data_IF_699956860167
#
_entry.id   IF_699956860167
#
_cell.length_a   1.000
_cell.length_b   1.000
_cell.length_c   1.000
_cell.angle_alpha   90.00
_cell.angle_beta   90.00
_cell.angle_gamma   90.00
#
_symmetry.space_group_name_H-M   'P 1'
#
loop_
_entity.id
_entity.type
_entity.pdbx_description
1 polymer ?
#
# COMPACT_ATOMS: atom_id res chain seq x y z
N UNK A 1 -38.58 10.74 -20.89
CA UNK A 1 -37.02 10.79 -20.89
C UNK A 1 -36.31 10.60 -20.18
N UNK A 2 -35.69 9.45 -20.19
CA UNK A 2 -34.42 8.49 -19.10
C UNK A 2 -33.25 9.02 -19.62
N UNK A 3 -32.92 9.68 -17.74
CA UNK A 3 -31.56 10.51 -17.91
C UNK A 3 -30.93 8.55 -17.20
N UNK A 4 -29.56 8.87 -18.20
CA UNK A 4 -28.55 8.03 -17.89
C UNK A 4 -27.76 8.63 -17.06
N UNK A 5 -27.82 8.29 -15.42
CA UNK A 5 -26.38 8.92 -15.26
C UNK A 5 -25.56 7.72 -15.07
N UNK A 6 -24.31 8.55 -16.02
CA UNK A 6 -23.34 7.95 -16.28
C UNK A 6 -22.47 7.61 -14.72
N UNK A 7 -22.65 6.71 -14.15
CA UNK A 7 -21.68 6.49 -12.99
C UNK A 7 -19.68 6.46 -13.78
N UNK A 8 -19.28 7.60 -13.54
CA UNK A 8 -17.62 7.39 -14.06
C UNK A 8 -16.85 6.57 -12.89
N UNK A 9 -16.51 5.49 -13.66
CA UNK A 9 -15.68 4.71 -12.96
C UNK A 9 -14.87 5.12 -12.53
N UNK A 10 -14.22 5.69 -11.24
CA UNK A 10 -12.53 6.45 -10.96
C UNK A 10 -11.62 5.50 -11.05
N UNK A 11 -11.22 4.87 -11.54
CA UNK A 11 -10.03 4.00 -12.11
C UNK A 11 -8.62 4.90 -12.10
N UNK A 12 -8.49 5.66 -10.57
CA UNK A 12 -7.40 5.96 -10.35
C UNK A 12 -5.85 5.84 -9.68
N UNK A 13 -6.03 4.74 -10.67
CA UNK A 13 -4.16 4.10 -10.58
C UNK A 13 -3.57 4.89 -11.96
N UNK A 14 -3.71 5.99 -11.96
CA UNK A 14 -2.82 6.62 -13.06
C UNK A 14 -1.35 6.65 -12.55
N UNK A 15 -0.58 6.58 -14.05
CA UNK A 15 0.55 6.63 -14.22
C UNK A 15 1.35 7.95 -13.07
N UNK A 16 2.11 7.55 -12.66
CA UNK A 16 2.83 8.72 -12.00
C UNK A 16 3.71 9.16 -13.40
N UNK A 17 3.16 9.98 -13.91
CA UNK A 17 4.11 10.97 -14.66
C UNK A 17 4.87 12.51 -13.81
N UNK A 18 5.07 12.48 -13.13
CA UNK A 18 6.09 13.42 -12.47
C UNK A 18 6.58 13.90 -13.77
N UNK A 19 6.28 15.24 -14.12
CA UNK A 19 6.47 16.17 -14.55
C UNK A 19 7.22 17.25 -13.87
N UNK A 20 8.50 17.27 -14.17
CA UNK A 20 9.32 18.06 -13.56
C UNK A 20 9.18 19.45 -14.22
N UNK A 21 8.52 20.12 -13.53
CA UNK A 21 8.40 22.53 -13.85
C UNK A 21 9.72 22.84 -13.11
N UNK A 22 10.82 22.63 -13.48
CA UNK A 22 11.54 23.38 -13.03
C UNK A 22 10.89 24.92 -12.92
N UNK A 23 11.38 25.87 -11.84
CA UNK A 23 11.40 27.31 -12.24
C UNK A 23 11.87 27.87 -11.11
N UNK A 24 12.87 28.37 -11.64
CA UNK A 24 13.75 29.31 -10.72
C UNK A 24 13.43 30.79 -9.32
N UNK A 25 13.56 30.71 -8.54
CA UNK A 25 13.99 31.87 -7.96
C UNK A 25 12.98 33.22 -7.56
N UNK A 26 13.03 33.56 -6.63
CA UNK A 26 14.16 34.92 -6.01
C UNK A 26 13.94 35.30 -4.38
N UNK A 27 15.07 35.57 -4.15
CA UNK A 27 15.37 35.75 -2.87
C UNK A 27 14.44 37.41 -2.78
N UNK A 28 13.94 37.18 -0.89
CA UNK A 28 13.98 38.36 -0.25
C UNK A 28 14.39 37.79 0.82
N UNK A 29 14.94 38.84 1.84
CA UNK A 29 15.06 38.96 2.88
C UNK A 29 14.43 39.04 4.46
N UNK A 30 14.93 38.65 5.34
CA UNK A 30 14.81 38.70 6.90
C UNK A 30 13.84 39.63 7.76
N UNK A 31 13.26 38.99 8.53
CA UNK A 31 12.93 39.65 9.82
C UNK A 31 13.16 38.77 11.08
N UNK A 32 14.57 38.83 11.73
CA UNK A 32 14.36 38.38 13.41
C UNK A 32 13.31 38.73 13.81
N UNK A 33 12.82 37.55 15.10
CA UNK A 33 12.07 38.60 16.66
C UNK A 33 12.98 36.83 17.22
N UNK A 34 13.67 37.14 18.13
CA UNK A 34 14.29 36.41 19.63
C UNK A 34 12.56 36.94 20.89
N UNK A 35 12.21 35.79 21.01
CA UNK A 35 11.93 36.32 22.71
C UNK A 35 12.62 34.86 23.28
N UNK A 36 12.89 35.13 24.39
CA UNK A 36 13.40 33.89 25.76
C UNK A 36 12.66 34.12 26.71
N UNK A 37 11.91 33.02 26.92
CA UNK A 37 11.42 32.93 28.94
C UNK A 37 11.49 31.51 29.21
N UNK A 38 12.49 30.74 29.48
CA UNK A 38 12.55 30.32 30.70
C UNK A 38 11.62 29.31 31.61
N UNK A 39 12.44 28.09 32.09
CA UNK A 39 12.23 27.28 32.98
C UNK A 39 11.37 27.14 33.61
N UNK A 40 10.58 25.59 33.81
CA UNK A 40 10.28 25.33 35.22
C UNK A 40 10.35 23.66 35.72
N UNK A 41 11.42 23.38 35.74
CA UNK A 41 12.03 22.47 36.39
C UNK A 41 11.44 21.75 37.62
N UNK A 42 10.01 20.58 37.58
CA UNK A 42 9.56 19.74 38.42
C UNK A 42 10.16 18.18 38.20
N UNK A 43 10.85 18.14 39.28
CA UNK A 43 11.16 16.51 39.68
C UNK A 43 10.04 15.65 39.84
N UNK A 44 9.44 13.99 39.60
CA UNK A 44 9.62 13.24 40.42
C UNK A 44 9.98 11.75 40.29
N UNK A 45 10.47 11.55 42.05
CA UNK A 45 11.08 10.66 42.07
C UNK A 45 10.87 9.12 41.72
N UNK A 46 11.69 8.23 41.28
CA UNK A 46 11.56 6.86 41.06
C UNK A 46 11.38 6.06 41.69
N UNK A 47 10.23 4.94 41.44
CA UNK A 47 9.91 3.81 42.22
C UNK A 47 10.73 2.94 40.61
N UNK A 48 11.57 2.45 41.79
CA UNK A 48 12.43 0.83 40.79
C UNK A 48 11.80 -0.08 41.52
N UNK A 49 10.73 -0.81 40.53
CA UNK A 49 10.42 -2.30 40.92
C UNK A 49 10.68 -3.53 39.75
N UNK A 50 11.66 -3.96 40.32
CA UNK A 50 12.87 -4.61 40.26
C UNK A 50 11.68 -6.04 39.34
N UNK A 51 11.36 -6.15 38.31
CA UNK A 51 10.56 -7.58 37.94
C UNK A 51 11.54 -8.05 36.71
N UNK A 52 11.76 -9.37 36.94
CA UNK A 52 12.66 -10.29 36.24
C UNK A 52 11.80 -10.82 35.35
N UNK A 53 11.56 -10.71 33.83
CA UNK A 53 10.92 -11.34 32.74
C UNK A 53 11.37 -12.11 32.70
N UNK A 54 11.65 -13.53 32.50
CA UNK A 54 11.94 -14.56 31.64
C UNK A 54 11.21 -14.79 30.31
N UNK A 55 12.38 -14.79 29.39
CA UNK A 55 12.42 -14.45 28.07
C UNK A 55 12.00 -15.78 27.68
N UNK A 56 10.04 -16.13 27.55
CA UNK A 56 9.76 -16.88 26.41
C UNK A 56 9.85 -16.98 25.22
N UNK A 57 10.48 -17.12 24.40
CA UNK A 57 10.85 -17.13 23.09
C UNK A 57 9.33 -18.28 22.23
N UNK A 58 7.88 -17.66 22.55
CA UNK A 58 6.93 -18.66 21.76
C UNK A 58 7.27 -18.01 20.55
N UNK A 59 7.64 -17.93 19.61
CA UNK A 59 7.16 -17.62 18.24
C UNK A 59 5.97 -18.56 17.98
N UNK A 60 4.90 -17.47 18.30
CA UNK A 60 3.73 -18.30 17.81
C UNK A 60 3.69 -18.16 16.71
N UNK A 61 4.20 -18.31 15.64
CA UNK A 61 3.56 -18.48 14.19
C UNK A 61 1.85 -18.97 14.02
N UNK A 62 0.99 -17.33 13.75
CA UNK A 62 0.22 -17.73 13.97
C UNK A 62 -0.26 -17.68 12.38
N UNK A 63 -0.90 -18.98 12.29
CA UNK A 63 -1.04 -19.51 10.99
C UNK A 63 -2.74 -19.05 10.85
N UNK A 64 -2.87 -18.23 10.76
CA UNK A 64 -4.04 -17.20 9.86
C UNK A 64 -4.90 -18.43 8.57
N UNK A 65 -5.93 -19.17 9.27
CA UNK A 65 -6.66 -19.97 8.49
C UNK A 65 -7.24 -19.02 7.74
N UNK A 66 -6.74 -19.30 6.16
CA UNK A 66 -7.60 -18.37 4.85
C UNK A 66 -8.80 -18.80 5.00
N UNK A 67 -9.52 -18.13 5.24
CA UNK A 67 -10.92 -18.36 4.47
C UNK A 67 -11.24 -19.07 3.20
N UNK A 68 -12.09 -19.97 3.02
CA UNK A 68 -12.67 -20.34 2.29
C UNK A 68 -12.82 -18.90 1.07
N UNK A 69 -12.37 -19.55 -0.25
CA UNK A 69 -12.77 -18.23 -1.54
C UNK A 69 -13.05 -19.28 -2.59
N UNK A 70 -13.24 -19.97 -2.52
CA UNK A 70 -13.67 -21.46 -3.71
C UNK A 70 -12.31 -21.66 -4.13
N UNK A 71 -12.28 -22.24 -5.29
CA UNK A 71 -11.24 -22.49 -6.57
C UNK A 71 -10.58 -20.95 -6.61
N UNK A 72 -9.11 -21.37 -6.24
CA UNK A 72 -8.10 -20.55 -6.44
C UNK A 72 -7.24 -20.53 -7.84
N UNK A 73 -7.06 -19.58 -7.87
CA UNK A 73 -5.62 -19.33 -9.41
C UNK A 73 -4.78 -18.46 -9.27
N UNK A 74 -3.28 -19.05 -9.49
CA UNK A 74 -2.34 -18.01 -9.70
C UNK A 74 -1.87 -16.91 -10.60
N UNK A 75 -1.83 -15.90 -10.18
CA UNK A 75 -1.87 -15.01 -11.18
C UNK A 75 -0.48 -13.59 -11.19
N UNK A 76 -0.12 -13.37 -11.85
CA UNK A 76 1.04 -12.61 -11.73
C UNK A 76 2.00 -12.65 -12.73
N UNK A 77 3.06 -12.14 -12.57
CA UNK A 77 4.36 -12.48 -13.78
C UNK A 77 6.05 -12.38 -12.93
N UNK A 78 6.67 -13.14 -13.30
CA UNK A 78 8.15 -12.84 -12.73
C UNK A 78 8.26 -11.18 -12.57
N UNK A 79 8.43 -10.56 -13.25
CA UNK A 79 8.36 -9.15 -12.79
C UNK A 79 7.40 -8.38 -11.53
N UNK A 80 6.49 -8.76 -11.56
CA UNK A 80 5.51 -8.28 -10.41
C UNK A 80 5.29 -8.97 -9.37
N UNK A 81 5.66 -10.26 -9.60
CA UNK A 81 5.34 -11.04 -8.34
C UNK A 81 3.67 -12.19 -8.80
N UNK A 82 3.34 -13.05 -8.30
CA UNK A 82 2.27 -13.95 -8.22
C UNK A 82 1.51 -14.06 -6.80
N UNK A 83 0.40 -13.85 -7.06
CA UNK A 83 -0.82 -13.82 -5.44
C UNK A 83 -1.55 -14.90 -6.18
N UNK A 84 -2.20 -15.39 -5.06
CA UNK A 84 -3.64 -16.30 -5.31
C UNK A 84 -4.93 -15.48 -5.00
N UNK A 85 -5.61 -15.80 -6.00
CA UNK A 85 -6.57 -15.15 -6.34
C UNK A 85 -7.91 -15.74 -6.36
N UNK A 86 -9.38 -15.86 -6.56
CA UNK A 86 -10.62 -16.58 -6.76
C UNK A 86 -10.47 -17.24 -8.22
N UNK A 87 -10.56 -18.17 -8.86
CA UNK A 87 -10.60 -18.70 -10.40
C UNK A 87 -11.62 -18.02 -11.15
N UNK A 88 -12.34 -17.31 -10.38
CA UNK A 88 -13.72 -16.58 -11.25
C UNK A 88 -12.97 -15.66 -11.51
N UNK A 89 -11.96 -14.72 -10.77
CA UNK A 89 -11.46 -13.72 -11.37
C UNK A 89 -11.16 -13.39 -12.50
N UNK A 90 -11.34 -12.33 -13.13
CA UNK A 90 -10.88 -12.12 -14.85
C UNK A 90 -9.69 -11.29 -14.74
N UNK A 91 -9.40 -11.37 -15.99
CA UNK A 91 -7.91 -10.51 -16.38
C UNK A 91 -9.02 -9.01 -16.58
N UNK A 92 -8.31 -8.32 -15.47
CA UNK A 92 -8.81 -6.72 -16.09
C UNK A 92 -7.82 -5.89 -16.90
N UNK A 93 -8.00 -4.94 -17.41
CA UNK A 93 -6.88 -4.16 -18.14
C UNK A 93 -7.66 -2.71 -18.36
N UNK A 94 -7.02 -1.92 -17.54
CA UNK A 94 -7.20 -0.38 -17.27
C UNK A 94 -6.49 0.31 -18.62
N UNK A 95 -7.19 0.74 -19.61
CA UNK A 95 -6.45 1.21 -20.44
C UNK A 95 -5.66 2.81 -19.75
N UNK A 96 -5.90 3.10 -18.95
CA UNK A 96 -5.09 4.32 -18.34
C UNK A 96 -4.00 3.39 -17.30
N UNK A 97 -3.92 2.28 -17.00
CA UNK A 97 -3.50 1.81 -15.90
C UNK A 97 -1.85 1.38 -16.00
N UNK A 98 -1.70 1.66 -17.53
CA UNK A 98 0.09 1.63 -17.72
C UNK A 98 0.29 -0.30 -17.59
N UNK A 99 1.83 -0.50 -17.56
CA UNK A 99 2.24 -1.83 -17.71
C UNK A 99 1.85 -2.74 -16.22
N UNK A 100 0.91 -2.94 -15.62
CA UNK A 100 0.70 -3.40 -14.50
C UNK A 100 -0.51 -4.78 -15.36
N UNK A 101 -0.41 -5.57 -14.02
CA UNK A 101 -1.45 -6.82 -14.19
C UNK A 101 -2.50 -6.40 -13.28
N UNK A 102 -3.70 -6.99 -13.75
CA UNK A 102 -5.22 -6.56 -13.17
C UNK A 102 -5.69 -7.34 -13.00
N UNK A 103 -6.40 -7.96 -12.75
CA UNK A 103 -7.48 -8.92 -11.82
C UNK A 103 -8.45 -8.48 -11.54
N UNK A 104 -10.01 -8.86 -11.66
CA UNK A 104 -11.59 -8.38 -11.12
C UNK A 104 -12.33 -9.47 -10.90
N UNK A 105 -13.51 -9.33 -10.07
CA UNK A 105 -14.14 -10.39 -10.19
C UNK A 105 -15.60 -10.64 -11.35
N UNK A 106 -15.20 -9.34 -12.62
CA UNK A 106 -16.08 -9.17 -13.32
C UNK A 106 -17.04 -7.78 -13.52
N UNK A 107 -16.88 -7.02 -12.59
CA UNK A 107 -17.10 -6.08 -12.37
C UNK A 107 -15.85 -4.93 -12.15
N UNK A 108 -16.08 -3.91 -12.36
CA UNK A 108 -15.25 -2.63 -12.31
C UNK A 108 -14.94 -2.13 -10.68
N UNK A 109 -15.44 -2.95 -10.14
CA UNK A 109 -15.63 -2.41 -8.52
C UNK A 109 -13.98 -3.33 -7.88
N UNK A 110 -14.35 -4.44 -7.68
CA UNK A 110 -13.43 -5.64 -7.09
C UNK A 110 -11.98 -5.94 -7.72
N UNK A 111 -10.90 -5.06 -7.82
CA UNK A 111 -10.10 -4.96 -8.71
C UNK A 111 -8.53 -5.69 -7.49
N UNK A 112 -7.63 -6.59 -7.99
CA UNK A 112 -6.26 -6.81 -7.67
C UNK A 112 -5.48 -5.59 -8.59
N UNK A 113 -4.71 -5.38 -8.25
CA UNK A 113 -3.46 -4.60 -9.09
C UNK A 113 -2.08 -5.45 -8.88
N UNK A 114 -0.91 -6.06 -9.41
CA UNK A 114 0.49 -6.46 -8.98
C UNK A 114 1.42 -5.70 -9.89
N UNK A 115 2.24 -4.78 -9.07
CA UNK A 115 3.18 -3.74 -9.79
C UNK A 115 4.44 -3.61 -9.36
N UNK A 116 5.67 -3.19 -9.96
CA UNK A 116 6.69 -3.44 -9.41
C UNK A 116 7.53 -2.18 -10.11
N UNK A 117 8.08 -1.50 -8.98
CA UNK A 117 9.02 -0.35 -8.80
C UNK A 117 10.90 -0.38 -8.74
N UNK A 118 11.26 -0.82 -9.99
CA UNK A 118 12.87 -1.26 -9.58
C UNK A 118 13.02 0.36 -9.59
N UNK A 119 14.56 0.21 -9.33
CA UNK A 119 15.32 1.83 -8.89
C UNK A 119 15.65 2.52 -9.68
N UNK A 120 15.67 2.27 -11.12
CA UNK A 120 15.76 3.17 -11.90
C UNK A 120 14.12 3.75 -12.60
N UNK A 121 12.97 3.07 -12.16
CA UNK A 121 12.28 4.30 -12.29
C UNK A 121 11.58 4.43 -11.02
N UNK A 122 12.15 4.56 -10.33
CA UNK A 122 11.89 5.60 -8.52
C UNK A 122 11.68 6.90 -8.63
N UNK A 123 12.47 7.80 -10.16
CA UNK A 123 12.65 8.86 -10.01
C UNK A 123 13.05 9.50 -8.87
N UNK A 124 14.32 9.02 -8.53
CA UNK A 124 15.01 9.11 -7.34
C UNK A 124 15.34 10.72 -7.37
N UNK A 125 15.34 11.37 -6.27
CA UNK A 125 15.96 13.03 -5.90
C UNK A 125 17.26 12.85 -5.29
N UNK A 126 18.41 13.55 -5.67
CA UNK A 126 19.67 13.85 -4.52
C UNK A 126 19.19 13.58 -3.38
N UNK A 127 19.69 13.02 -2.61
CA UNK A 127 19.53 12.05 -1.10
C UNK A 127 18.28 11.47 -0.57
N UNK A 128 17.66 10.35 -1.44
CA UNK A 128 16.78 9.95 -1.39
C UNK A 128 17.31 8.40 -1.43
N UNK A 129 17.26 7.44 -0.31
CA UNK A 129 17.66 6.09 0.00
C UNK A 129 16.00 5.61 -0.89
N UNK A 130 15.87 5.29 -1.65
CA UNK A 130 15.49 3.77 -2.23
C UNK A 130 14.83 2.52 -1.37
N UNK A 131 13.50 2.44 -0.83
CA UNK A 131 13.82 1.36 -0.19
C UNK A 131 12.05 1.97 -0.38
N UNK A 132 11.04 0.11 0.37
CA UNK A 132 9.50 0.82 0.21
C UNK A 132 8.71 1.63 1.07
N UNK A 133 9.68 2.31 2.12
CA UNK A 133 9.17 3.78 2.87
C UNK A 133 9.10 4.90 1.82
N UNK A 134 10.01 5.03 1.44
CA UNK A 134 10.01 6.35 0.57
C UNK A 134 9.10 6.48 -0.45
N UNK A 135 8.67 4.77 -1.39
CA UNK A 135 7.51 4.32 -2.02
C UNK A 135 6.05 4.79 -1.52
N UNK A 136 5.74 4.10 -0.36
CA UNK A 136 4.92 4.31 0.53
C UNK A 136 4.25 5.63 1.00
N UNK A 137 5.45 6.19 1.33
CA UNK A 137 5.16 7.97 1.54
C UNK A 137 4.84 8.83 0.32
N UNK A 138 5.34 8.46 -0.61
CA UNK A 138 5.23 9.19 -2.14
C UNK A 138 3.55 8.66 -2.78
N UNK A 139 3.22 6.97 -2.34
CA UNK A 139 1.98 7.05 -2.35
C UNK A 139 0.99 7.63 -2.18
N UNK A 140 1.08 7.52 -0.77
CA UNK A 140 0.36 7.97 0.65
C UNK A 140 0.09 9.64 0.87
N UNK A 141 1.39 10.69 -0.05
CA UNK A 141 1.04 11.96 -0.02
C UNK A 141 0.28 12.43 -1.75
N UNK A 142 0.59 11.15 -2.79
CA UNK A 142 -0.06 11.87 -3.97
C UNK A 142 -1.39 11.14 -3.65
N UNK A 143 -2.35 10.61 -2.87
CA UNK A 143 -3.23 10.68 -2.05
C UNK A 143 -4.10 11.85 -1.62
N UNK A 144 -3.37 12.31 -0.51
CA UNK A 144 -3.54 13.67 0.28
C UNK A 144 -4.41 14.52 -0.99
N UNK A 145 -4.23 14.57 -2.18
CA UNK A 145 -4.21 15.86 -3.04
C UNK A 145 -5.40 15.44 -3.84
N UNK A 146 -6.33 14.31 -2.87
CA UNK A 146 -7.42 13.51 -4.08
C UNK A 146 -8.53 13.90 -3.40
N UNK A 147 -9.58 14.97 -3.30
CA UNK A 147 -10.81 15.03 -2.79
C UNK A 147 -12.02 14.51 -2.73
N UNK A 148 -11.79 13.18 -3.48
CA UNK A 148 -12.85 11.89 -3.17
C UNK A 148 -12.41 11.28 -1.97
N UNK A 149 -11.31 11.69 -1.51
CA UNK A 149 -10.74 10.69 -0.08
C UNK A 149 -11.64 10.90 0.93
N UNK A 150 -12.36 10.16 1.37
CA UNK A 150 -13.08 10.02 3.04
C UNK A 150 -11.84 10.46 4.07
N UNK A 151 -11.41 9.16 3.85
CA UNK A 151 -10.36 8.40 4.97
C UNK A 151 -8.81 7.95 4.43
N UNK A 152 -7.48 8.74 4.96
CA UNK A 152 -6.68 7.85 4.46
C UNK A 152 -5.63 7.69 5.58
N UNK A 153 -4.93 6.50 5.30
CA UNK A 153 -4.23 6.08 6.76
C UNK A 153 -3.06 5.14 6.38
N UNK A 154 -1.94 5.28 6.91
CA UNK A 154 -0.74 4.30 7.08
C UNK A 154 -0.86 3.40 7.76
N UNK A 155 0.23 2.08 7.98
CA UNK A 155 0.34 0.86 8.87
C UNK A 155 1.42 0.30 8.23
N UNK A 156 1.53 -0.45 9.45
CA UNK A 156 2.41 -1.76 9.00
C UNK A 156 1.85 -2.49 9.01
N UNK A 157 2.49 -3.94 8.23
CA UNK A 157 1.89 -5.17 7.98
C UNK A 157 3.39 -5.80 7.53
N UNK A 158 2.75 -7.58 7.07
CA UNK A 158 3.70 -8.65 6.13
C UNK A 158 3.40 -9.30 5.32
N UNK A 159 3.86 -8.91 4.37
CA UNK A 159 3.49 -9.70 2.91
C UNK A 159 5.00 -11.13 2.98
N UNK A 160 4.09 -12.17 2.82
CA UNK A 160 4.67 -13.67 2.72
C UNK A 160 6.53 -13.09 3.47
N UNK A 161 6.31 -13.11 4.53
CA UNK A 161 7.43 -12.59 5.35
C UNK A 161 8.24 -11.21 4.89
N UNK A 162 8.23 -10.83 3.98
CA UNK A 162 8.38 -9.25 3.46
C UNK A 162 7.81 -8.36 4.49
N UNK A 163 8.51 -7.42 5.71
CA UNK A 163 8.03 -6.25 6.07
C UNK A 163 7.21 -4.94 5.00
N UNK A 164 6.14 -5.06 5.11
CA UNK A 164 5.17 -4.20 4.25
C UNK A 164 4.86 -2.67 5.02
N UNK A 165 4.78 -1.63 3.89
CA UNK A 165 3.65 -0.66 4.34
C UNK A 165 2.66 -0.83 3.67
N UNK A 166 1.59 -0.19 4.67
CA UNK A 166 0.10 -0.26 3.64
C UNK A 166 -0.35 1.72 4.15
N UNK A 167 -0.18 1.59 3.00
CA UNK A 167 -2.00 3.05 2.03
C UNK A 167 -3.23 2.60 2.20
N UNK A 168 -3.87 2.85 3.06
CA UNK A 168 -5.58 1.98 3.22
C UNK A 168 -6.06 3.63 3.12
N UNK A 169 -7.10 3.83 2.07
CA UNK A 169 -7.77 4.83 1.88
C UNK A 169 -9.26 4.47 2.06
N UNK A 170 -10.00 5.21 1.91
CA UNK A 170 -12.08 4.95 2.03
C UNK A 170 -12.17 6.22 1.06
N UNK A 171 -12.77 5.86 0.12
CA UNK A 171 -13.79 7.17 -1.16
C UNK A 171 -14.82 7.47 -0.32
N UNK A 172 -15.36 8.94 -0.44
CA UNK A 172 -16.49 9.58 -0.10
C UNK A 172 -17.81 8.27 -0.95
N UNK A 173 -17.55 7.36 -2.00
CA UNK A 173 -18.28 6.37 -2.44
C UNK A 173 -18.29 5.04 -1.22
N UNK A 174 -17.44 5.18 -0.35
CA UNK A 174 -17.22 4.17 0.32
C UNK A 174 -16.76 3.04 -0.30
N UNK A 175 -15.77 3.37 -1.11
CA UNK A 175 -14.71 2.15 -2.25
C UNK A 175 -13.48 2.26 -1.09
N UNK A 176 -13.20 1.25 -0.77
CA UNK A 176 -11.91 0.76 -0.83
C UNK A 176 -10.55 0.35 -1.24
N UNK A 177 -9.68 0.96 -0.59
CA UNK A 177 -8.42 0.37 -1.22
C UNK A 177 -7.21 0.35 0.27
N UNK A 178 -6.61 -0.81 -0.52
CA UNK A 178 -5.68 -1.08 0.52
C UNK A 178 -4.26 -1.44 -0.20
N UNK A 179 -3.44 -1.01 -0.41
CA UNK A 179 -2.12 -1.08 -0.91
C UNK A 179 -0.68 -1.47 0.44
N UNK A 180 0.16 -2.64 -0.38
CA UNK A 180 0.94 -3.26 0.14
C UNK A 180 2.10 -2.59 -0.50
N UNK A 181 2.97 -2.32 0.04
CA UNK A 181 4.48 -1.66 -0.46
C UNK A 181 5.51 -2.27 0.52
N UNK A 182 6.45 -3.12 0.20
CA UNK A 182 7.41 -4.02 0.54
C UNK A 182 8.18 -3.96 -0.86
N UNK A 183 10.04 -4.09 0.07
CA UNK A 183 11.00 -4.50 -0.73
C UNK A 183 11.35 -5.87 -0.89
N UNK A 184 11.48 -6.42 -1.70
CA UNK A 184 12.25 -7.86 -2.03
C UNK A 184 13.33 -7.65 -2.78
N UNK A 185 14.86 -7.72 -2.20
CA UNK A 185 15.95 -8.01 -3.18
C UNK A 185 16.09 -6.26 -3.79
N UNK A 186 16.38 -5.61 -4.74
CA UNK A 186 16.30 -4.34 -5.30
C UNK A 186 15.56 -3.78 -5.56
N UNK A 187 14.02 -4.95 -5.70
CA UNK A 187 12.58 -4.28 -5.83
C UNK A 187 11.70 -3.77 -4.99
N UNK A 188 11.15 -2.98 -5.27
CA UNK A 188 10.16 -2.40 -4.35
C UNK A 188 8.80 -2.94 -5.20
N UNK A 189 8.23 -3.81 -4.88
CA UNK A 189 6.92 -4.23 -5.10
C UNK A 189 5.61 -3.53 -4.60
N UNK A 190 4.75 -3.76 -5.25
CA UNK A 190 2.89 -3.24 -4.69
C UNK A 190 2.22 -3.96 -5.32
N UNK A 191 1.48 -4.50 -3.84
CA UNK A 191 0.00 -5.34 -4.54
C UNK A 191 -1.27 -4.31 -3.95
N UNK A 192 -2.05 -4.30 -5.23
CA UNK A 192 -3.56 -3.18 -4.38
C UNK A 192 -4.42 -3.98 -4.39
N UNK A 193 -5.62 -3.94 -3.80
CA UNK A 193 -6.37 -4.45 -3.55
C UNK A 193 -7.71 -2.91 -3.68
N UNK A 194 -8.52 -3.32 -4.34
CA UNK A 194 -9.38 -2.01 -4.45
C UNK A 194 -10.80 -2.54 -4.93
N UNK A 195 -11.73 -1.96 -3.86
CA UNK A 195 -13.52 -2.73 -3.72
C UNK A 195 -14.18 -2.24 -2.39
N UNK A 196 -14.95 -3.45 -2.40
CA UNK A 196 -16.03 -3.11 -1.07
C UNK A 196 -15.46 -4.31 -0.17
N UNK A 197 -15.93 -3.71 0.99
CA UNK A 197 -15.40 -3.91 2.35
C UNK A 197 -15.25 -5.66 2.41
N UNK A 198 -16.17 -6.16 2.01
CA UNK A 198 -16.86 -8.14 2.53
C UNK A 198 -15.72 -8.53 1.09
N UNK A 199 -15.43 -8.46 -0.08
CA UNK A 199 -14.81 -8.50 -1.15
C UNK A 199 -13.29 -8.80 -0.49
N UNK A 200 -12.82 -7.52 0.33
CA UNK A 200 -11.38 -7.34 0.26
C UNK A 200 -10.95 -7.89 1.93
N UNK A 201 -12.14 -8.07 2.91
CA UNK A 201 -11.95 -8.78 4.05
C UNK A 201 -11.48 -10.16 3.40
N UNK A 202 -12.26 -10.59 2.39
CA UNK A 202 -11.35 -11.94 2.27
C UNK A 202 -10.30 -12.18 1.44
N UNK A 203 -9.78 -11.57 0.62
CA UNK A 203 -8.82 -11.19 0.03
C UNK A 203 -7.28 -11.03 0.45
N UNK A 204 -7.65 -9.74 1.68
CA UNK A 204 -6.23 -9.84 2.31
C UNK A 204 -5.35 -10.28 3.08
N UNK A 205 -5.81 -11.77 3.43
CA UNK A 205 -5.16 -12.93 3.65
C UNK A 205 -4.17 -13.13 2.77
N UNK A 206 -5.37 -13.35 1.75
CA UNK A 206 -4.54 -14.77 0.31
C UNK A 206 -3.30 -13.33 0.00
N UNK A 207 -3.34 -11.99 -0.13
CA UNK A 207 -2.43 -11.33 -0.54
C UNK A 207 -1.23 -11.17 0.83
N UNK A 208 -1.58 -11.15 2.00
CA UNK A 208 -0.60 -11.54 3.24
C UNK A 208 -0.07 -12.83 3.11
N UNK A 209 -0.37 -13.42 2.44
CA UNK A 209 0.40 -15.31 2.56
C UNK A 209 0.49 -15.73 1.46
N UNK A 210 0.03 -15.58 0.08
CA UNK A 210 0.65 -16.64 -1.08
C UNK A 210 1.34 -15.40 -2.04
N UNK A 211 1.55 -14.08 -1.74
CA UNK A 211 2.89 -13.02 -2.62
C UNK A 211 3.74 -14.29 -2.93
N UNK A 212 4.83 -14.01 -4.11
CA UNK A 212 5.69 -14.48 -4.11
C UNK A 212 6.74 -14.29 -5.65
N UNK A 213 7.65 -14.54 -6.25
CA UNK A 213 8.32 -14.96 -7.04
C UNK A 213 8.30 -15.75 -8.35
N UNK A 214 7.64 -17.06 -7.47
CA UNK A 214 7.40 -17.88 -8.28
C UNK A 214 5.92 -18.42 -8.43
N UNK A 215 5.81 -18.91 -9.66
CA UNK A 215 4.44 -19.16 -10.35
C UNK A 215 3.66 -20.54 -9.71
N UNK A 216 4.40 -20.94 -8.56
CA UNK A 216 3.94 -22.13 -7.65
C UNK A 216 3.10 -21.56 -6.74
N UNK A 217 1.75 -22.12 -6.31
CA UNK A 217 1.36 -21.78 -5.06
C UNK A 217 1.84 -21.92 -3.77
N UNK A 218 2.41 -21.34 -2.87
CA UNK A 218 2.35 -21.37 -1.38
C UNK A 218 1.32 -22.39 -0.89
N UNK A 219 -0.18 -22.32 -1.29
CA UNK A 219 -1.17 -22.86 -0.60
C UNK A 219 -1.07 -24.84 -0.87
N UNK A 220 -0.89 -25.51 -0.43
CA UNK A 220 -1.27 -26.82 -0.58
C UNK A 220 -2.95 -26.86 -0.92
N UNK A 221 -3.16 -27.42 -2.26
CA UNK A 221 -4.41 -27.60 -2.31
C UNK A 221 -4.97 -29.39 -1.93
#
# INVERSE_FOLDING_TARGET
>A
MKNKILLGSFTVLSSFVLAACGQSSKTVQETTSQATTEAATQAVTETTTKATAQADTNSTSTSHTLLDIGEIQRVGSPEYGYVDIPKSWVRFKDLRGGNVIQYSDGTDINIITLNSIPREKANLKDGDTYNAELIANRIYYSWTKNENIEKLWGSKSWVSGNESYQVNLITKSGKILVTWIFQKDDTVYTVSLEGDRETLLLLIPYVESTWGLTDQSPVSR
#
